data_IF_309505121688
#
_entry.id   IF_309505121688
#
_cell.length_a   1.000
_cell.length_b   1.000
_cell.length_c   1.000
_cell.angle_alpha   90.00
_cell.angle_beta   90.00
_cell.angle_gamma   90.00
#
_symmetry.space_group_name_H-M   'P 1'
#
loop_
_entity.id
_entity.type
_entity.pdbx_description
1 polymer ?
#
# COMPACT_ATOMS: atom_id res chain seq x y z
N UNK A 1 24.70 -2.57 -20.08
CA UNK A 1 24.93 -1.92 -18.93
C UNK A 1 22.97 -1.89 -18.66
N UNK A 2 22.98 -2.98 -17.10
CA UNK A 2 21.40 -2.26 -16.80
C UNK A 2 21.56 -1.99 -15.86
N UNK A 3 21.75 -0.49 -15.20
CA UNK A 3 21.83 0.12 -14.20
C UNK A 3 20.29 0.06 -12.95
N UNK A 4 20.39 -0.45 -12.07
CA UNK A 4 19.08 -0.71 -11.07
C UNK A 4 18.83 0.78 -10.62
N UNK A 5 18.37 1.73 -10.80
CA UNK A 5 17.85 2.95 -10.26
C UNK A 5 16.46 2.67 -9.50
N UNK A 6 16.33 2.27 -8.52
CA UNK A 6 15.60 2.48 -8.03
C UNK A 6 14.93 4.21 -7.57
N UNK A 7 14.42 4.55 -8.58
CA UNK A 7 13.64 5.63 -8.42
C UNK A 7 12.55 5.70 -7.34
N UNK A 8 13.19 6.61 -6.13
CA UNK A 8 12.19 6.96 -4.64
C UNK A 8 10.98 7.09 -5.88
N UNK A 9 9.84 6.45 -5.27
CA UNK A 9 8.52 7.07 -5.18
C UNK A 9 8.13 8.59 -4.47
N UNK A 10 8.64 9.00 -4.89
CA UNK A 10 8.54 10.67 -4.17
C UNK A 10 6.80 11.42 -4.49
N UNK A 11 5.97 10.04 -4.54
CA UNK A 11 4.71 11.05 -4.59
C UNK A 11 3.79 12.12 -3.93
N UNK A 12 4.94 13.49 -3.44
CA UNK A 12 4.22 14.34 -3.02
C UNK A 12 3.64 15.70 -3.25
N UNK A 13 2.90 15.24 -4.31
CA UNK A 13 2.60 16.47 -5.25
C UNK A 13 0.92 16.38 -5.86
N UNK A 14 -0.11 15.38 -5.33
CA UNK A 14 -1.47 15.25 -5.77
C UNK A 14 -1.99 15.00 -4.89
N UNK A 15 -3.20 15.85 -4.68
CA UNK A 15 -4.08 15.20 -4.18
C UNK A 15 -4.45 14.42 -3.44
N UNK A 16 -4.16 14.89 -1.78
CA UNK A 16 -4.81 13.84 -0.53
C UNK A 16 -5.58 12.84 -0.30
N UNK A 17 -7.05 12.78 -1.30
CA UNK A 17 -7.97 12.12 -1.57
C UNK A 17 -7.62 11.14 -2.53
N UNK A 18 -6.79 10.83 -3.09
CA UNK A 18 -7.14 9.60 -4.23
C UNK A 18 -5.80 8.83 -3.55
N UNK A 19 -4.46 9.26 -2.70
CA UNK A 19 -3.52 8.72 -2.57
C UNK A 19 -3.56 7.52 -1.36
N UNK A 20 -5.03 7.75 -0.65
CA UNK A 20 -4.90 6.71 0.59
C UNK A 20 -5.76 5.80 0.35
N UNK A 21 -6.21 5.80 -1.20
CA UNK A 21 -7.60 4.61 -1.31
C UNK A 21 -7.68 3.23 -1.81
N UNK A 22 -6.46 2.61 -0.95
CA UNK A 22 -6.22 1.13 -0.95
C UNK A 22 -4.62 0.82 -1.06
N UNK A 23 -4.45 1.25 0.62
CA UNK A 23 -3.32 0.69 1.46
C UNK A 23 -2.80 -1.00 1.05
N UNK A 24 -3.98 -1.68 1.01
CA UNK A 24 -4.09 -2.47 0.47
C UNK A 24 -3.34 -3.45 -0.84
N UNK A 25 -3.49 -2.10 -1.95
CA UNK A 25 -3.48 -2.13 -3.57
C UNK A 25 -1.67 -1.77 -3.04
N UNK A 26 -1.42 -0.87 -2.47
CA UNK A 26 0.11 -0.38 -2.21
C UNK A 26 0.88 -1.35 -2.05
N UNK A 27 0.48 -2.02 -0.93
CA UNK A 27 1.40 -2.96 -0.08
C UNK A 27 1.29 -4.05 -1.20
N UNK A 28 0.63 -4.99 -1.98
CA UNK A 28 0.48 -5.71 -3.20
C UNK A 28 1.53 -5.55 -4.48
N UNK A 29 1.49 -3.89 -4.80
CA UNK A 29 2.64 -3.52 -5.75
C UNK A 29 4.29 -3.91 -5.54
N UNK A 30 4.36 -3.25 -4.29
CA UNK A 30 6.29 -3.72 -4.06
C UNK A 30 6.37 -5.22 -3.45
N UNK A 31 7.49 -5.63 -3.44
CA UNK A 31 8.32 -6.48 -2.74
C UNK A 31 8.13 -6.57 -1.28
N UNK A 32 8.64 -5.75 -0.46
CA UNK A 32 8.87 -5.12 0.66
C UNK A 32 7.21 -5.27 1.60
N UNK A 33 6.11 -4.87 0.26
CA UNK A 33 4.90 -4.75 1.11
C UNK A 33 4.02 -6.16 0.97
N UNK A 34 4.45 -6.95 -0.21
CA UNK A 34 3.98 -8.56 0.10
C UNK A 34 4.76 -9.37 1.37
N UNK A 35 5.79 -8.43 1.52
CA UNK A 35 6.84 -9.27 2.75
C UNK A 35 5.78 -8.94 4.42
N UNK A 36 5.48 -7.67 4.11
CA UNK A 36 4.34 -7.06 5.12
C UNK A 36 3.56 -7.63 5.40
N UNK A 37 2.72 -8.04 4.23
CA UNK A 37 1.65 -9.05 4.54
C UNK A 37 1.47 -10.28 4.89
N UNK A 38 3.04 -10.97 4.33
CA UNK A 38 2.75 -12.19 4.48
C UNK A 38 2.96 -12.20 6.16
N UNK A 39 3.91 -11.77 6.98
CA UNK A 39 4.38 -11.37 8.15
C UNK A 39 2.78 -11.33 9.43
N UNK A 40 2.17 -9.83 8.46
CA UNK A 40 1.15 -9.86 9.60
C UNK A 40 -0.34 -10.94 9.87
N UNK A 41 -0.09 -11.94 8.29
CA UNK A 41 -1.12 -12.88 8.29
C UNK A 41 -0.23 -14.07 9.05
N UNK A 42 0.86 -14.24 9.21
CA UNK A 42 1.58 -15.20 9.52
C UNK A 42 1.42 -15.12 11.42
N UNK A 43 1.56 -13.77 12.01
CA UNK A 43 1.19 -13.23 13.19
C UNK A 43 -0.55 -13.32 13.27
N UNK A 44 -0.99 -13.39 12.29
CA UNK A 44 -2.91 -13.73 12.66
C UNK A 44 -3.51 -12.17 12.88
N UNK A 45 -2.89 -11.06 12.22
CA UNK A 45 -3.48 -10.26 12.08
C UNK A 45 -4.84 -10.23 11.79
N UNK A 46 -6.22 -10.06 12.32
CA UNK A 46 -7.54 -9.30 11.77
C UNK A 46 -7.61 -8.33 10.68
N UNK A 47 -6.79 -7.30 11.58
CA UNK A 47 -7.12 -6.29 10.15
C UNK A 47 -5.36 -6.24 9.16
N UNK A 48 -5.74 -6.65 8.05
CA UNK A 48 -4.11 -6.91 7.07
C UNK A 48 -3.62 -4.94 7.60
N UNK A 49 -4.67 -3.75 6.06
CA UNK A 49 -4.19 -2.87 6.39
C UNK A 49 -5.41 -1.86 7.28
N UNK A 50 -4.85 -1.15 8.50
CA UNK A 50 -5.40 -0.41 9.49
C UNK A 50 -6.03 1.15 8.79
N UNK A 51 -5.55 1.47 7.68
CA UNK A 51 -5.98 2.88 6.98
C UNK A 51 -6.40 2.40 5.32
N UNK A 52 -6.68 1.32 5.01
CA UNK A 52 -7.41 1.30 3.76
C UNK A 52 -8.94 1.17 4.06
N UNK A 53 -9.20 2.15 3.10
CA UNK A 53 -10.60 3.04 2.67
C UNK A 53 -10.81 2.23 1.64
N UNK A 54 -12.37 2.04 1.28
CA UNK A 54 -12.88 1.62 0.09
C UNK A 54 -13.15 2.87 -0.48
N UNK A 55 -13.62 2.68 -1.79
CA UNK A 55 -13.31 3.21 -2.59
C UNK A 55 -14.99 3.94 -2.84
N UNK A 56 -16.17 3.18 -2.56
CA UNK A 56 -17.44 3.13 -2.51
C UNK A 56 -18.33 2.96 -1.17
N UNK A 57 -19.45 3.37 -1.22
CA UNK A 57 -19.72 3.24 0.20
C UNK A 57 -19.56 4.49 1.13
N UNK A 58 -20.60 4.13 2.03
CA UNK A 58 -20.62 5.01 3.47
C UNK A 58 -19.37 5.43 3.89
N UNK A 59 -18.17 4.81 3.70
CA UNK A 59 -16.53 5.61 4.17
C UNK A 59 -15.85 5.75 3.58
N UNK A 60 -16.20 5.93 2.20
CA UNK A 60 -15.40 6.13 0.63
C UNK A 60 -15.33 7.88 0.75
#
# INVERSE_FOLDING_TARGET
MHGPYHEDMNCSGLSQNVERQAEIRRRRRTTSGRAVLKHRRAKGRKVLCPKSNPNSGKRA
#
